data_IF_679290263102
#
_entry.id   IF_679290263102
#
_cell.length_a   1.000
_cell.length_b   1.000
_cell.length_c   1.000
_cell.angle_alpha   90.00
_cell.angle_beta   90.00
_cell.angle_gamma   90.00
#
_symmetry.space_group_name_H-M   'P 1'
#
loop_
_entity.id
_entity.type
_entity.pdbx_description
1 polymer ?
#
# COMPACT_ATOMS: atom_id res chain seq x y z
N UNK A 1 -5.74 24.06 -38.50
CA UNK A 1 -4.35 24.51 -37.59
C UNK A 1 -5.12 25.52 -36.77
N UNK A 2 -6.25 26.18 -36.69
CA UNK A 2 -6.89 27.51 -35.76
C UNK A 2 -7.74 26.16 -34.58
N UNK A 3 -8.71 25.00 -35.52
CA UNK A 3 -9.30 24.53 -34.62
C UNK A 3 -8.80 23.28 -33.89
N UNK A 4 -7.75 23.04 -34.38
CA UNK A 4 -6.85 22.34 -33.09
C UNK A 4 -6.46 22.33 -31.84
N UNK A 5 -6.11 23.97 -32.11
CA UNK A 5 -5.35 24.96 -31.17
C UNK A 5 -6.87 25.36 -30.50
N UNK A 6 -7.60 25.44 -30.47
CA UNK A 6 -9.22 25.57 -29.86
C UNK A 6 -9.29 24.17 -29.51
N UNK A 7 -9.50 23.04 -29.86
CA UNK A 7 -9.68 21.77 -29.07
C UNK A 7 -8.43 21.45 -28.05
N UNK A 8 -7.21 22.12 -27.88
CA UNK A 8 -6.41 21.84 -26.95
C UNK A 8 -6.83 22.81 -25.67
N UNK A 9 -7.43 24.02 -25.85
CA UNK A 9 -7.38 25.05 -24.66
C UNK A 9 -8.83 24.44 -24.39
N UNK A 10 -9.75 23.70 -25.05
CA UNK A 10 -11.28 23.21 -24.42
C UNK A 10 -10.54 22.44 -23.64
N UNK A 11 -9.69 20.98 -23.97
CA UNK A 11 -9.28 20.07 -23.15
C UNK A 11 -8.40 20.20 -22.17
N UNK A 12 -7.51 21.50 -21.92
CA UNK A 12 -6.52 21.98 -20.67
C UNK A 12 -7.57 22.62 -19.73
N UNK A 13 -8.74 23.43 -20.04
CA UNK A 13 -10.03 23.83 -19.19
C UNK A 13 -10.76 22.81 -18.50
N UNK A 14 -11.18 21.87 -19.54
CA UNK A 14 -12.25 20.62 -19.16
C UNK A 14 -10.72 19.48 -17.42
N UNK A 15 -9.65 19.64 -18.49
CA UNK A 15 -8.83 18.94 -17.07
C UNK A 15 -8.33 19.27 -16.44
N UNK A 16 -8.32 21.08 -16.07
CA UNK A 16 -8.14 21.81 -14.77
C UNK A 16 -9.43 22.01 -14.02
N UNK A 17 -10.41 21.93 -14.87
CA UNK A 17 -11.70 21.42 -14.39
C UNK A 17 -11.98 19.97 -13.11
N UNK A 18 -11.28 19.46 -13.89
CA UNK A 18 -11.65 18.19 -13.11
C UNK A 18 -10.50 17.67 -12.04
N UNK A 19 -9.54 17.90 -12.29
CA UNK A 19 -8.17 18.57 -11.89
C UNK A 19 -8.62 19.31 -10.03
N UNK A 20 -9.48 20.44 -10.14
CA UNK A 20 -10.36 20.71 -9.40
C UNK A 20 -11.19 20.40 -8.51
N UNK A 21 -12.35 19.77 -9.20
CA UNK A 21 -13.33 18.99 -8.48
C UNK A 21 -12.24 17.57 -8.00
N UNK A 22 -11.27 16.96 -8.32
CA UNK A 22 -10.71 16.16 -7.67
C UNK A 22 -9.96 16.53 -6.81
N UNK A 23 -9.18 17.54 -6.14
CA UNK A 23 -8.75 18.22 -5.00
C UNK A 23 -10.21 18.46 -4.17
N UNK A 24 -11.14 19.39 -4.47
CA UNK A 24 -12.06 19.42 -3.61
C UNK A 24 -12.84 18.14 -2.90
N UNK A 25 -12.81 16.68 -3.71
CA UNK A 25 -13.00 15.54 -3.55
C UNK A 25 -11.94 14.69 -2.29
N UNK A 26 -11.04 15.22 -2.94
CA UNK A 26 -9.92 14.52 -1.66
C UNK A 26 -9.52 15.31 -0.77
N UNK A 27 -9.99 17.01 -0.28
CA UNK A 27 -10.43 17.60 0.55
C UNK A 27 -11.30 17.27 1.85
N UNK A 28 -12.65 17.02 0.90
CA UNK A 28 -14.03 16.76 1.34
C UNK A 28 -13.50 15.33 2.25
N UNK A 29 -13.35 14.26 1.24
CA UNK A 29 -13.24 12.60 1.79
C UNK A 29 -11.93 12.27 2.54
N UNK A 30 -10.51 13.20 2.05
CA UNK A 30 -9.29 12.39 2.95
C UNK A 30 -8.86 11.56 1.78
N UNK A 31 -7.71 10.78 2.03
CA UNK A 31 -6.74 9.61 1.21
C UNK A 31 -8.05 8.52 1.55
N UNK A 32 -8.63 7.78 0.53
CA UNK A 32 -9.44 6.88 1.12
C UNK A 32 -8.35 5.71 1.44
N UNK A 33 -8.60 5.13 2.77
CA UNK A 33 -7.47 4.75 3.41
C UNK A 33 -7.93 2.91 2.78
N UNK A 34 -6.87 2.28 2.00
CA UNK A 34 -6.55 0.97 1.23
C UNK A 34 -7.08 0.13 2.34
N UNK A 35 -7.13 0.51 3.41
CA UNK A 35 -7.84 -0.39 4.93
C UNK A 35 -9.05 0.09 4.92
N UNK A 36 -9.97 -0.67 4.78
CA UNK A 36 -11.98 -0.32 4.97
C UNK A 36 -11.80 -0.29 6.52
N UNK A 37 -11.13 -0.65 7.74
CA UNK A 37 -11.66 -0.15 9.19
C UNK A 37 -10.14 0.29 9.44
N UNK A 38 -10.26 0.36 10.72
CA UNK A 38 -9.65 1.48 11.88
C UNK A 38 -8.54 0.49 12.17
N UNK A 39 -6.94 1.04 12.47
CA UNK A 39 -5.87 0.19 13.19
C UNK A 39 -5.91 -0.23 14.22
N UNK A 40 -6.69 0.18 14.97
CA UNK A 40 -7.56 -0.27 16.57
C UNK A 40 -7.75 -1.43 16.30
N UNK A 41 -8.71 -2.58 15.51
CA UNK A 41 -8.63 -3.64 15.08
C UNK A 41 -7.80 -4.51 14.88
N UNK A 42 -6.35 -4.10 15.80
CA UNK A 42 -5.42 -5.27 15.62
C UNK A 42 -5.71 -6.72 15.28
N UNK A 43 -6.48 -7.94 15.38
CA UNK A 43 -6.65 -9.00 14.74
C UNK A 43 -7.20 -8.89 13.66
N UNK A 44 -7.67 -8.02 13.46
CA UNK A 44 -7.96 -7.80 11.75
C UNK A 44 -7.42 -7.10 10.77
N UNK A 45 -6.43 -6.30 11.41
CA UNK A 45 -5.71 -5.70 10.57
C UNK A 45 -4.30 -6.92 10.37
N UNK A 46 -3.88 -7.73 11.37
CA UNK A 46 -2.95 -9.09 11.47
C UNK A 46 -3.40 -10.05 10.34
N UNK A 47 -4.15 -10.04 10.27
CA UNK A 47 -5.70 -10.89 9.37
C UNK A 47 -5.22 -10.70 8.00
N UNK A 48 -5.55 -9.55 7.62
CA UNK A 48 -5.71 -8.53 6.69
C UNK A 48 -4.47 -9.11 5.93
N UNK A 49 -3.00 -8.17 6.31
CA UNK A 49 -1.62 -8.84 6.15
C UNK A 49 -1.21 -9.91 5.50
N UNK A 50 -1.93 -11.03 6.36
CA UNK A 50 -1.39 -12.72 6.45
C UNK A 50 -2.42 -12.17 4.67
N UNK A 51 -3.21 -12.54 4.93
CA UNK A 51 -4.29 -12.46 3.58
C UNK A 51 -3.47 -11.83 2.25
N UNK A 52 -3.34 -10.42 2.19
CA UNK A 52 -2.46 -9.68 1.64
C UNK A 52 -1.02 -10.43 0.55
N UNK A 53 0.09 -10.97 2.11
CA UNK A 53 1.14 -11.85 1.84
C UNK A 53 0.58 -12.88 0.88
N UNK A 54 -0.16 -14.05 1.63
CA UNK A 54 -0.46 -14.93 0.82
C UNK A 54 -0.95 -14.62 -0.61
N UNK A 55 -1.85 -14.05 -0.91
CA UNK A 55 -2.20 -13.69 -2.05
C UNK A 55 -0.98 -13.17 -2.97
N UNK A 56 -0.07 -12.43 -2.58
CA UNK A 56 0.95 -11.83 -3.36
C UNK A 56 2.01 -13.07 -4.02
N UNK A 57 2.03 -14.33 -2.87
CA UNK A 57 2.95 -15.51 -2.23
C UNK A 57 2.29 -16.10 -3.73
N UNK A 58 0.82 -16.60 -3.61
CA UNK A 58 0.21 -16.98 -4.55
C UNK A 58 0.29 -16.94 -5.75
N UNK A 59 0.43 -15.75 -6.18
CA UNK A 59 0.55 -15.07 -7.52
C UNK A 59 1.74 -15.36 -8.06
N UNK A 60 2.74 -14.98 -7.29
CA UNK A 60 4.05 -15.00 -7.78
C UNK A 60 4.74 -15.89 -8.24
N UNK A 61 4.23 -17.05 -7.25
CA UNK A 61 4.87 -18.62 -7.46
C UNK A 61 4.22 -19.16 -8.71
N UNK A 62 3.42 -18.77 -8.85
CA UNK A 62 2.00 -19.41 -10.01
C UNK A 62 2.95 -18.73 -11.36
N UNK A 63 3.45 -17.54 -11.37
CA UNK A 63 4.12 -17.06 -12.32
C UNK A 63 5.67 -16.84 -12.83
N UNK A 64 6.11 -17.16 -11.57
CA UNK A 64 7.42 -17.60 -11.34
C UNK A 64 7.94 -18.97 -12.05
N UNK A 65 7.22 -19.83 -11.44
CA UNK A 65 7.16 -21.53 -11.27
C UNK A 65 7.83 -22.20 -9.87
N UNK A 66 7.84 -20.96 -9.09
CA UNK A 66 8.77 -21.30 -7.51
C UNK A 66 7.53 -21.33 -6.50
N UNK A 67 8.51 -22.38 -5.63
CA UNK A 67 7.25 -22.72 -4.81
C UNK A 67 7.16 -22.17 -3.23
N UNK A 68 8.22 -21.09 -3.32
CA UNK A 68 8.84 -19.73 -1.88
C UNK A 68 9.72 -18.54 -2.40
N UNK A 69 8.81 -18.42 -3.42
CA UNK A 69 9.32 -16.81 -4.03
C UNK A 69 10.40 -15.97 -3.22
N UNK A 70 9.67 -15.75 -1.77
CA UNK A 70 9.69 -14.78 -1.14
C UNK A 70 11.64 -14.80 -0.67
N UNK A 71 11.62 -16.63 -0.81
CA UNK A 71 13.30 -17.61 -0.19
C UNK A 71 14.19 -16.90 -0.24
N UNK A 72 15.02 -15.89 0.99
CA UNK A 72 16.20 -15.42 0.42
C UNK A 72 16.41 -13.94 -0.25
N UNK A 73 14.78 -13.42 -0.84
CA UNK A 73 15.14 -12.30 -1.05
C UNK A 73 15.22 -11.07 -0.69
N UNK A 74 15.52 -9.76 -1.08
CA UNK A 74 15.70 -8.89 -0.28
C UNK A 74 14.20 -7.58 -0.69
N UNK A 75 13.45 -7.52 0.09
CA UNK A 75 12.26 -6.67 -0.48
C UNK A 75 12.63 -5.42 -0.26
N UNK A 76 11.96 -4.87 -1.15
CA UNK A 76 11.39 -3.00 -0.70
C UNK A 76 10.13 -2.73 -1.24
N UNK A 77 9.82 -1.81 -0.44
CA UNK A 77 8.47 -1.69 0.00
C UNK A 77 8.37 -0.10 0.61
N UNK A 78 7.46 0.51 -0.98
CA UNK A 78 7.37 2.24 -1.11
C UNK A 78 5.70 2.96 -0.18
N UNK A 79 5.66 2.70 0.80
CA UNK A 79 4.72 3.19 1.34
C UNK A 79 3.58 2.23 1.89
N UNK A 80 4.78 1.76 3.08
CA UNK A 80 3.90 0.16 3.57
C UNK A 80 2.90 0.06 4.61
N UNK A 81 2.36 1.81 4.82
CA UNK A 81 1.02 2.12 5.31
C UNK A 81 1.82 2.06 7.29
N UNK A 82 0.57 1.66 7.91
CA UNK A 82 0.52 2.31 9.26
C UNK A 82 1.37 1.31 10.19
N UNK A 83 1.55 -0.10 9.89
CA UNK A 83 1.86 -0.74 10.81
C UNK A 83 3.45 -1.45 10.57
N UNK A 84 3.55 -1.89 9.60
CA UNK A 84 4.53 -2.21 8.80
C UNK A 84 4.82 -4.04 9.26
N UNK A 85 3.54 -4.20 8.98
CA UNK A 85 2.92 -5.86 8.99
C UNK A 85 3.55 -6.87 7.88
N UNK A 86 3.03 -6.01 6.88
CA UNK A 86 3.30 -6.73 5.55
C UNK A 86 5.27 -7.02 5.81
N UNK A 87 6.12 -6.18 5.77
CA UNK A 87 7.05 -6.53 6.04
C UNK A 87 8.01 -7.61 7.05
N UNK A 88 6.81 -7.33 7.89
CA UNK A 88 7.40 -8.21 9.21
C UNK A 88 6.90 -9.86 8.83
N UNK A 89 5.58 -9.69 7.86
CA UNK A 89 5.17 -11.33 7.62
C UNK A 89 6.33 -11.78 6.97
N UNK A 90 6.67 -11.05 5.89
CA UNK A 90 7.13 -11.60 4.60
C UNK A 90 8.88 -11.98 5.51
N UNK A 91 9.30 -11.68 6.11
CA UNK A 91 10.53 -12.13 6.56
C UNK A 91 10.04 -13.15 7.61
N UNK A 92 9.14 -13.15 8.38
CA UNK A 92 8.83 -14.42 8.60
C UNK A 92 8.66 -16.02 7.98
N UNK A 93 7.90 -15.06 6.50
CA UNK A 93 8.01 -16.42 5.21
C UNK A 93 9.63 -16.28 4.35
N UNK A 94 10.06 -15.65 4.91
CA UNK A 94 11.61 -16.49 4.63
C UNK A 94 12.38 -15.56 3.59
N UNK A 95 12.02 -14.05 3.60
CA UNK A 95 12.24 -13.16 3.29
C UNK A 95 13.92 -12.86 4.01
N UNK A 96 14.95 -12.39 3.40
CA UNK A 96 16.19 -12.03 3.80
C UNK A 96 16.46 -10.77 4.55
N UNK A 97 15.93 -10.24 3.92
CA UNK A 97 15.95 -8.67 4.29
C UNK A 97 14.67 -8.06 3.68
N UNK A 98 14.07 -6.79 4.43
CA UNK A 98 13.21 -6.02 4.20
C UNK A 98 13.59 -4.69 4.47
N UNK A 99 13.68 -3.41 3.62
CA UNK A 99 13.15 -2.26 3.23
C UNK A 99 11.89 -1.78 3.30
N UNK A 100 11.69 -0.80 3.65
CA UNK A 100 10.59 0.27 3.83
C UNK A 100 11.06 1.36 3.78
N UNK A 101 10.39 2.29 2.92
CA UNK A 101 10.68 3.86 2.88
C UNK A 101 9.23 4.91 2.56
N UNK A 102 8.65 5.22 3.40
CA UNK A 102 7.72 6.46 3.75
C UNK A 102 7.84 7.84 3.73
N UNK A 103 7.10 8.15 3.46
CA UNK A 103 7.13 10.04 3.80
C UNK A 103 6.47 10.39 5.20
N UNK A 104 6.09 9.41 6.17
CA UNK A 104 6.03 9.40 7.38
C UNK A 104 6.74 8.24 8.21
N UNK A 105 7.17 8.92 9.45
CA UNK A 105 7.73 7.65 10.61
C UNK A 105 6.68 7.15 11.19
N UNK A 106 6.90 5.94 10.76
CA UNK A 106 5.49 5.09 10.47
C UNK A 106 5.94 4.18 12.19
N UNK A 107 7.53 3.95 12.44
CA UNK A 107 8.11 3.21 13.79
C UNK A 107 7.20 4.51 14.77
N UNK A 108 7.50 5.35 15.04
CA UNK A 108 6.67 6.46 15.82
C UNK A 108 4.92 6.26 15.88
N UNK A 109 4.51 5.49 15.02
CA UNK A 109 2.96 5.95 15.14
C UNK A 109 2.28 4.39 15.13
N UNK A 110 3.36 3.36 14.72
CA UNK A 110 3.28 2.11 14.68
C UNK A 110 2.35 1.60 16.42
N UNK A 111 1.03 0.84 16.50
CA UNK A 111 0.67 0.24 17.81
C UNK A 111 1.40 -0.66 18.42
N UNK A 112 1.74 -0.79 19.31
CA UNK A 112 2.59 -1.95 19.92
C UNK A 112 1.70 -3.07 20.37
N UNK A 113 0.58 -2.71 20.87
CA UNK A 113 -0.18 -4.11 20.62
C UNK A 113 -0.89 -4.76 19.55
N UNK A 114 -0.11 -4.52 18.21
CA UNK A 114 -0.46 -5.02 16.91
C UNK A 114 0.80 -6.05 17.25
N UNK A 115 1.55 -5.69 17.34
CA UNK A 115 3.30 -6.51 17.28
C UNK A 115 3.53 -7.33 18.45
N UNK A 116 2.73 -7.20 19.85
CA UNK A 116 2.31 -7.97 20.60
C UNK A 116 1.60 -9.30 20.27
N UNK A 117 0.57 -9.38 19.66
CA UNK A 117 -0.54 -10.24 18.79
C UNK A 117 -0.21 -10.96 17.80
N UNK A 118 0.92 -9.64 16.88
CA UNK A 118 1.50 -10.81 15.94
C UNK A 118 2.50 -12.13 15.61
N UNK A 119 3.16 -11.79 17.10
CA UNK A 119 3.96 -12.57 17.93
C UNK A 119 3.85 -13.41 18.78
N UNK A 120 2.41 -13.73 19.12
CA UNK A 120 1.65 -14.72 19.72
C UNK A 120 1.92 -15.78 19.20
#
# INVERSE_FOLDING_TARGET
MFTLKFYNHLYYWIGLFFLFLNKIRHSIQGYTNPRPFPITEVKKAIEYDFNVIDQWIKVLDEYSGSKSILKGKTILELGPGADLGIGIITLMKGARKYNAIDVNNLIDTALEQFYEELFK
#
